data_IF_043757489629
#
_entry.id   IF_043757489629
#
_cell.length_a   1.000
_cell.length_b   1.000
_cell.length_c   1.000
_cell.angle_alpha   90.00
_cell.angle_beta   90.00
_cell.angle_gamma   90.00
#
_symmetry.space_group_name_H-M   'P 1'
#
loop_
_entity.id
_entity.type
_entity.pdbx_description
1 polymer ?
#
# COMPACT_ATOMS: atom_id res chain seq x y z
N UNK A 1 16.47 8.74 -2.28
CA UNK A 1 15.31 7.51 -1.43
C UNK A 1 15.33 6.43 -2.84
N UNK A 2 15.59 4.94 -2.73
CA UNK A 2 15.42 4.14 -3.35
C UNK A 2 14.85 2.65 -3.18
N UNK A 3 13.81 2.60 -4.00
CA UNK A 3 13.18 1.14 -3.60
C UNK A 3 13.41 0.50 -4.73
N UNK A 4 13.41 -1.39 -4.49
CA UNK A 4 14.24 -1.98 -4.94
C UNK A 4 13.14 -2.85 -5.04
N UNK A 5 12.67 -3.92 -5.80
CA UNK A 5 11.39 -4.74 -6.09
C UNK A 5 11.85 -6.23 -6.43
N UNK A 6 12.07 -7.32 -5.76
CA UNK A 6 12.58 -8.69 -6.25
C UNK A 6 11.53 -9.82 -5.76
N UNK A 7 11.77 -10.25 -6.77
CA UNK A 7 11.21 -12.05 -6.55
C UNK A 7 12.22 -12.41 -5.61
N UNK A 8 11.04 -13.47 -4.68
CA UNK A 8 11.84 -13.89 -3.79
C UNK A 8 11.85 -15.54 -3.97
N UNK A 9 11.00 -15.79 -4.56
CA UNK A 9 10.63 -17.50 -5.01
C UNK A 9 10.43 -17.68 -6.52
N UNK A 10 11.48 -18.54 -7.36
CA UNK A 10 10.51 -18.48 -8.85
C UNK A 10 8.88 -19.65 -8.67
N UNK A 11 8.78 -19.80 -7.89
CA UNK A 11 7.63 -20.81 -8.05
C UNK A 11 6.37 -19.95 -7.31
N UNK A 12 6.49 -18.58 -7.25
CA UNK A 12 5.31 -18.10 -6.24
C UNK A 12 5.44 -16.60 -7.12
N UNK A 13 4.34 -15.71 -6.33
CA UNK A 13 4.39 -14.36 -6.55
C UNK A 13 4.77 -13.61 -5.53
N UNK A 14 4.98 -14.08 -4.54
CA UNK A 14 5.72 -12.97 -3.63
C UNK A 14 6.60 -12.40 -3.56
N UNK A 15 6.92 -11.46 -3.63
CA UNK A 15 8.41 -9.90 -4.08
C UNK A 15 8.23 -9.72 -2.62
N UNK A 16 9.79 -9.16 -2.86
CA UNK A 16 10.16 -8.06 -1.73
C UNK A 16 10.35 -6.78 -1.88
N UNK A 17 10.02 -5.90 -1.61
CA UNK A 17 10.14 -4.69 -1.59
C UNK A 17 11.12 -3.78 -0.82
N UNK A 18 12.09 -3.33 -0.91
CA UNK A 18 13.05 -2.58 0.21
C UNK A 18 13.01 -0.61 -0.09
N UNK A 19 12.91 -0.30 0.24
CA UNK A 19 12.59 1.15 0.62
C UNK A 19 13.44 1.97 1.64
N UNK A 20 14.28 2.06 1.32
CA UNK A 20 15.78 2.43 2.14
C UNK A 20 15.97 1.20 2.73
N UNK A 21 15.88 1.64 3.88
CA UNK A 21 16.31 -0.03 4.92
C UNK A 21 14.73 -0.40 5.53
N UNK A 22 13.83 -0.06 5.02
CA UNK A 22 12.49 -0.87 5.42
C UNK A 22 12.24 -1.62 4.36
N UNK A 23 11.73 -3.19 5.08
CA UNK A 23 11.57 -4.21 4.53
C UNK A 23 10.26 -4.40 4.48
N UNK A 24 9.59 -4.94 2.92
CA UNK A 24 8.02 -5.31 3.25
C UNK A 24 8.04 -6.06 2.30
N UNK A 25 6.69 -6.64 1.74
CA UNK A 25 6.52 -7.94 0.94
C UNK A 25 4.90 -7.51 0.14
N UNK A 26 4.84 -8.15 -1.26
CA UNK A 26 3.76 -7.91 -1.51
C UNK A 26 3.98 -9.29 -2.62
N UNK A 27 2.72 -9.86 -2.66
CA UNK A 27 1.79 -10.69 -3.67
C UNK A 27 1.01 -10.90 -3.86
N UNK A 28 -0.18 -11.90 -4.67
CA UNK A 28 -1.22 -11.46 -5.21
C UNK A 28 -2.03 -12.40 -4.35
N UNK A 29 -4.04 -12.56 -4.56
CA UNK A 29 -4.58 -13.23 -3.57
C UNK A 29 -4.38 -14.34 -4.87
N UNK A 30 -5.06 -15.91 -3.73
CA UNK A 30 -4.69 -16.98 -3.99
C UNK A 30 -5.86 -17.17 -5.58
N UNK A 31 -7.02 -16.20 -5.64
CA UNK A 31 -7.69 -16.13 -7.21
C UNK A 31 -6.93 -15.41 -8.17
N UNK A 32 -5.69 -14.98 -8.28
CA UNK A 32 -4.93 -14.48 -9.20
C UNK A 32 -3.72 -15.70 -9.00
N UNK A 33 -3.67 -16.76 -8.36
CA UNK A 33 -2.37 -17.60 -8.78
C UNK A 33 -1.85 -17.12 -7.49
N UNK A 34 -1.71 -16.33 -6.69
CA UNK A 34 -0.74 -16.09 -5.05
C UNK A 34 -1.17 -16.81 -4.21
N UNK A 35 -0.59 -16.86 -3.24
CA UNK A 35 -0.70 -17.47 -1.87
C UNK A 35 -1.51 -16.09 -0.53
N UNK A 36 -1.71 -14.94 -0.94
CA UNK A 36 -2.37 -14.10 -0.17
C UNK A 36 -1.09 -13.68 0.69
N UNK A 37 -0.21 -14.02 0.83
CA UNK A 37 0.61 -13.72 1.78
C UNK A 37 1.06 -12.27 2.23
N UNK A 38 0.81 -11.80 0.98
CA UNK A 38 1.11 -10.18 1.89
C UNK A 38 0.10 -9.53 1.10
N UNK A 39 0.26 -8.13 1.01
CA UNK A 39 -0.88 -6.75 0.27
C UNK A 39 -0.27 -7.12 -1.21
N UNK A 40 -1.28 -6.59 -1.73
CA UNK A 40 -1.04 -7.04 -3.56
C UNK A 40 -0.76 -5.42 -3.29
N UNK A 41 -0.09 -4.83 -4.87
CA UNK A 41 0.35 -3.91 -4.76
C UNK A 41 -0.74 -2.08 -4.85
N UNK A 42 -2.07 -2.96 -5.51
CA UNK A 42 -3.07 -1.75 -5.57
C UNK A 42 -3.23 -1.58 -3.95
N UNK A 43 -3.38 -2.28 -3.10
CA UNK A 43 -3.62 -2.35 -1.30
C UNK A 43 -2.15 -1.03 -0.63
N UNK A 44 -0.99 -1.28 -1.47
CA UNK A 44 -0.16 -0.72 -1.49
C UNK A 44 -0.51 1.12 -1.86
N UNK A 45 -1.07 0.95 -2.93
CA UNK A 45 -1.40 2.21 -3.48
C UNK A 45 -2.42 3.57 -2.66
N UNK A 46 -3.43 2.11 -2.23
CA UNK A 46 -4.29 2.48 -1.62
C UNK A 46 -3.93 3.07 0.19
N UNK A 47 -3.19 1.97 0.73
CA UNK A 47 -2.34 2.32 1.81
C UNK A 47 -1.52 3.63 1.98
N UNK A 48 -0.94 4.02 0.63
CA UNK A 48 -0.08 5.26 0.68
C UNK A 48 -0.99 6.97 0.68
N UNK A 49 -1.67 6.26 -0.14
CA UNK A 49 -3.23 7.75 -0.06
C UNK A 49 -3.54 7.52 1.06
N UNK A 50 -4.15 6.91 2.09
CA UNK A 50 -4.35 7.13 3.47
C UNK A 50 -3.69 7.62 4.13
N UNK A 51 -2.33 6.65 4.21
CA UNK A 51 -1.06 7.53 4.99
C UNK A 51 -0.40 9.06 4.36
N UNK A 52 -0.70 9.40 3.32
CA UNK A 52 -0.22 10.36 3.07
C UNK A 52 -1.31 11.60 3.25
N UNK A 53 -2.86 11.74 3.65
CA UNK A 53 -3.92 12.50 3.86
C UNK A 53 -3.99 12.39 5.40
N UNK A 54 -3.42 11.46 6.03
CA UNK A 54 -3.16 11.37 7.36
C UNK A 54 -2.23 11.96 8.47
N UNK A 55 -1.15 11.63 7.26
CA UNK A 55 0.54 12.49 8.20
C UNK A 55 0.61 13.78 7.53
N UNK A 56 -0.11 14.62 6.42
CA UNK A 56 -0.49 15.91 6.25
C UNK A 56 -1.33 16.23 7.52
N UNK A 57 -2.21 15.68 7.34
CA UNK A 57 -3.25 16.91 8.45
C UNK A 57 -2.59 16.45 9.75
N UNK A 58 -1.89 15.57 10.14
CA UNK A 58 -0.67 15.97 11.51
C UNK A 58 0.09 16.86 11.24
N UNK A 59 1.02 17.28 10.19
CA UNK A 59 1.93 18.07 9.89
C UNK A 59 1.07 19.52 9.65
N UNK A 60 0.20 19.15 9.24
CA UNK A 60 -0.53 20.72 8.71
C UNK A 60 -0.92 21.01 10.70
N UNK A 61 -1.44 20.33 10.99
CA UNK A 61 -2.03 20.73 12.75
C UNK A 61 -0.31 21.28 13.83
N UNK A 62 0.54 20.52 13.45
CA UNK A 62 1.17 20.78 14.09
C UNK A 62 2.15 21.80 13.67
N UNK A 63 2.19 22.27 12.39
CA UNK A 63 2.48 23.83 11.99
C UNK A 63 1.49 24.88 12.70
N UNK A 64 -0.03 24.41 12.66
CA UNK A 64 -0.50 25.84 12.67
C UNK A 64 -0.67 25.78 14.37
N UNK A 65 -0.28 24.87 14.81
CA UNK A 65 -0.19 25.01 16.36
C UNK A 65 -1.93 24.49 17.13
N UNK A 66 -2.66 23.66 16.13
CA UNK A 66 -4.01 22.65 16.25
C UNK A 66 -3.78 21.76 17.21
N UNK A 67 -4.15 21.62 17.91
CA UNK A 67 -4.38 20.39 19.15
C UNK A 67 -4.76 19.37 18.25
N UNK A 68 -4.23 18.26 17.76
CA UNK A 68 -4.60 17.30 17.16
C UNK A 68 -3.84 15.89 17.50
N UNK A 69 -4.65 15.13 18.44
CA UNK A 69 -4.36 13.96 19.05
C UNK A 69 -4.00 13.02 17.85
N UNK A 70 -4.94 12.47 16.79
CA UNK A 70 -4.71 11.79 16.18
C UNK A 70 -5.69 11.59 15.41
N UNK A 71 -5.18 10.83 13.78
CA UNK A 71 -6.40 10.91 12.29
C UNK A 71 -6.08 9.18 12.30
N UNK A 72 -7.64 9.18 11.37
CA UNK A 72 -7.72 7.78 11.03
C UNK A 72 -8.17 8.17 9.67
N UNK A 73 -7.82 7.46 8.79
CA UNK A 73 -8.37 7.37 7.56
C UNK A 73 -8.44 6.11 6.84
N UNK A 74 -9.51 5.61 5.97
CA UNK A 74 -10.02 4.82 5.55
C UNK A 74 -9.80 4.84 4.27
N UNK A 75 -9.46 3.98 2.93
CA UNK A 75 -9.71 4.02 1.75
C UNK A 75 -10.25 2.79 1.39
N UNK A 76 -11.39 3.09 0.60
CA UNK A 76 -11.89 1.77 -0.21
C UNK A 76 -12.13 1.81 -1.74
N UNK A 77 -11.83 0.94 -2.09
CA UNK A 77 -12.09 0.56 -3.73
C UNK A 77 -12.98 -0.14 -4.11
N UNK A 78 -13.68 0.36 -4.90
CA UNK A 78 -14.62 -0.59 -5.90
C UNK A 78 -13.84 -1.37 -6.85
N UNK A 79 -14.54 -2.68 -6.37
CA UNK A 79 -13.60 -3.46 -7.57
C UNK A 79 -14.57 -4.20 -8.76
N UNK A 80 -15.48 -3.73 -8.43
CA UNK A 80 -16.19 -3.62 -9.67
C UNK A 80 -15.70 -3.91 -10.92
N UNK A 81 -14.95 -2.26 -11.34
CA UNK A 81 -13.84 -2.44 -12.86
C UNK A 81 -12.86 -2.84 -13.24
N UNK A 82 -12.65 -3.40 -11.72
CA UNK A 82 -11.22 -4.06 -12.00
C UNK A 82 -11.51 -5.52 -12.58
N UNK A 83 -12.59 -6.30 -12.11
CA UNK A 83 -13.40 -7.52 -12.65
C UNK A 83 -13.58 -7.25 -13.91
N UNK A 84 -13.67 -6.18 -14.54
CA UNK A 84 -13.83 -5.73 -15.96
C UNK A 84 -12.57 -5.55 -16.60
N UNK A 85 -11.40 -6.04 -15.84
CA UNK A 85 -10.17 -5.74 -16.39
C UNK A 85 -10.30 -3.75 -16.84
N UNK A 86 -10.47 -3.34 -15.86
CA UNK A 86 -10.90 -1.62 -16.34
C UNK A 86 -10.18 -0.88 -15.76
N UNK A 87 -9.07 -0.87 -14.69
CA UNK A 87 -8.34 -0.39 -13.78
C UNK A 87 -7.13 -0.60 -14.65
N UNK A 88 -6.35 0.61 -14.78
CA UNK A 88 -4.53 0.66 -15.23
C UNK A 88 -3.60 0.21 -13.66
#
# INVERSE_FOLDING_TARGET
MTVTVNTVSSEGFRHSVQIDDHELFADVPPSAGGEGSAPEPHDYFDAALGACKALTLKLYAKKKDIPLTGVGVEVKRDNSQEQKGQYA
#
